data_IF_977586762232
#
_entry.id   IF_977586762232
#
_cell.length_a   1.000
_cell.length_b   1.000
_cell.length_c   1.000
_cell.angle_alpha   90.00
_cell.angle_beta   90.00
_cell.angle_gamma   90.00
#
_symmetry.space_group_name_H-M   'P 1'
#
loop_
_entity.id
_entity.type
_entity.pdbx_description
1 polymer ?
#
# COMPACT_ATOMS: atom_id res chain seq x y z
N UNK A 1 67.19 -54.42 -0.97
CA UNK A 1 66.33 -53.15 -0.73
C UNK A 1 65.81 -53.11 -2.03
N UNK A 2 64.71 -53.58 -2.65
CA UNK A 2 63.35 -53.18 -3.50
C UNK A 2 62.59 -53.85 -2.96
N UNK A 3 61.78 -52.52 -3.12
CA UNK A 3 60.61 -52.22 -2.36
C UNK A 3 59.87 -51.18 -2.06
N UNK A 4 60.72 -50.16 -1.18
CA UNK A 4 60.06 -48.98 -0.94
C UNK A 4 59.44 -48.02 -2.21
N UNK A 5 60.23 -47.92 -3.55
CA UNK A 5 60.18 -47.13 -4.87
C UNK A 5 58.79 -47.72 -5.44
N UNK A 6 58.29 -48.82 -5.45
CA UNK A 6 56.54 -49.14 -6.05
C UNK A 6 55.61 -48.50 -4.97
N UNK A 7 55.66 -48.90 -3.96
CA UNK A 7 54.55 -48.35 -2.92
C UNK A 7 54.49 -46.85 -2.47
N UNK A 8 55.64 -45.91 -2.78
CA UNK A 8 55.51 -44.63 -2.91
C UNK A 8 54.86 -43.70 -4.27
N UNK A 9 55.15 -44.71 -5.43
CA UNK A 9 53.83 -43.94 -6.67
C UNK A 9 52.82 -44.80 -6.72
N UNK A 10 52.49 -45.88 -6.10
CA UNK A 10 51.06 -46.01 -5.55
C UNK A 10 50.28 -44.79 -4.86
N UNK A 11 50.90 -44.59 -3.66
CA UNK A 11 50.13 -43.36 -2.50
C UNK A 11 50.91 -42.19 -3.66
N UNK A 12 51.19 -41.76 -4.25
CA UNK A 12 51.65 -41.13 -5.52
C UNK A 12 50.44 -40.80 -6.07
N UNK A 13 50.07 -41.84 -6.83
CA UNK A 13 48.77 -41.74 -8.12
C UNK A 13 47.54 -41.63 -7.28
N UNK A 14 47.06 -42.32 -5.88
CA UNK A 14 46.34 -42.68 -5.16
C UNK A 14 45.87 -41.10 -4.78
N UNK A 15 46.84 -40.40 -4.52
CA UNK A 15 46.99 -38.91 -3.90
C UNK A 15 46.85 -37.82 -5.25
N UNK A 16 47.25 -37.81 -5.92
CA UNK A 16 46.66 -36.77 -7.48
C UNK A 16 45.27 -37.10 -7.87
N UNK A 17 44.83 -38.72 -7.73
CA UNK A 17 43.36 -39.24 -8.14
C UNK A 17 42.63 -38.00 -7.23
N UNK A 18 42.92 -38.45 -5.92
CA UNK A 18 41.98 -37.48 -4.92
C UNK A 18 42.26 -36.26 -4.81
N UNK A 19 42.99 -35.44 -5.22
CA UNK A 19 43.20 -33.62 -5.21
C UNK A 19 42.29 -33.33 -6.37
N UNK A 20 41.93 -34.34 -7.80
CA UNK A 20 41.30 -33.80 -9.36
C UNK A 20 40.34 -34.39 -8.90
N UNK A 21 39.81 -35.06 -8.24
CA UNK A 21 38.47 -35.72 -7.82
C UNK A 21 37.80 -34.32 -7.18
N UNK A 22 38.46 -34.10 -5.71
CA UNK A 22 38.17 -32.63 -5.45
C UNK A 22 37.71 -31.44 -5.79
N UNK A 23 38.95 -31.01 -7.22
CA UNK A 23 39.14 -29.89 -7.51
C UNK A 23 37.65 -29.76 -8.61
N UNK A 24 37.28 -30.91 -9.40
CA UNK A 24 36.08 -31.42 -10.38
C UNK A 24 34.73 -30.69 -9.04
N UNK A 25 34.73 -31.39 -7.94
CA UNK A 25 33.57 -31.14 -7.28
C UNK A 25 33.27 -29.79 -6.87
N UNK A 26 34.93 -28.94 -6.30
CA UNK A 26 34.65 -27.31 -6.16
C UNK A 26 34.39 -26.43 -7.22
N UNK A 27 34.85 -26.83 -8.62
CA UNK A 27 34.32 -26.50 -9.64
C UNK A 27 32.48 -26.49 -10.00
N UNK A 28 32.21 -28.34 -9.50
CA UNK A 28 30.67 -28.16 -9.77
C UNK A 28 29.83 -27.69 -9.04
N UNK A 29 30.50 -27.77 -7.74
CA UNK A 29 29.57 -26.55 -6.58
C UNK A 29 29.35 -25.30 -6.55
N UNK A 30 30.65 -24.86 -7.01
CA UNK A 30 30.72 -23.40 -7.26
C UNK A 30 30.06 -23.01 -8.53
N UNK A 31 30.08 -24.00 -9.70
CA UNK A 31 28.67 -23.36 -10.79
C UNK A 31 27.29 -23.36 -10.42
N UNK A 32 27.30 -24.77 -9.62
CA UNK A 32 25.71 -24.47 -8.85
C UNK A 32 25.49 -23.57 -7.90
N UNK A 33 25.73 -23.19 -7.11
CA UNK A 33 25.77 -21.61 -6.33
C UNK A 33 25.58 -20.43 -6.85
N UNK A 34 26.28 -20.80 -8.04
CA UNK A 34 25.78 -19.45 -9.07
C UNK A 34 24.99 -19.44 -9.96
N UNK A 35 24.76 -20.74 -10.30
CA UNK A 35 23.23 -20.59 -10.83
C UNK A 35 22.03 -20.75 -9.94
N UNK A 36 22.05 -21.07 -8.50
CA UNK A 36 21.07 -20.40 -7.61
C UNK A 36 20.80 -19.29 -7.16
N UNK A 37 21.97 -18.38 -7.22
CA UNK A 37 22.34 -17.37 -7.45
C UNK A 37 21.81 -16.09 -8.22
N UNK A 38 21.60 -16.67 -9.87
CA UNK A 38 20.91 -16.07 -11.08
C UNK A 38 19.37 -16.62 -10.86
N UNK A 39 18.93 -17.45 -10.06
CA UNK A 39 17.20 -18.27 -10.24
C UNK A 39 16.64 -17.67 -9.66
N UNK A 40 16.87 -17.13 -8.11
CA UNK A 40 16.83 -16.77 -7.08
C UNK A 40 16.56 -14.67 -7.79
N UNK A 41 17.28 -14.38 -8.27
CA UNK A 41 17.80 -12.86 -8.48
C UNK A 41 16.36 -12.83 -9.71
N UNK A 42 16.61 -13.55 -10.90
CA UNK A 42 15.31 -13.83 -12.23
C UNK A 42 14.05 -13.27 -11.63
N UNK A 43 13.49 -14.34 -10.32
CA UNK A 43 11.99 -14.10 -9.82
C UNK A 43 11.94 -12.94 -8.75
N UNK A 44 12.79 -12.35 -8.36
CA UNK A 44 12.89 -11.46 -7.15
C UNK A 44 13.11 -9.97 -8.38
N UNK A 45 13.77 -9.75 -9.57
CA UNK A 45 13.73 -8.51 -10.91
C UNK A 45 12.98 -8.56 -10.71
N UNK A 46 11.95 -9.60 -11.58
CA UNK A 46 10.51 -9.86 -11.85
C UNK A 46 9.15 -8.82 -10.94
N UNK A 47 9.39 -9.91 -9.71
CA UNK A 47 8.45 -9.59 -8.92
C UNK A 47 8.42 -7.52 -8.22
N UNK A 48 10.27 -7.42 -8.15
CA UNK A 48 10.49 -6.10 -7.86
C UNK A 48 9.91 -5.17 -9.08
N UNK A 49 9.85 -5.32 -10.31
CA UNK A 49 9.41 -4.89 -11.86
C UNK A 49 8.05 -4.55 -11.27
N UNK A 50 7.36 -5.47 -10.69
CA UNK A 50 6.08 -5.47 -10.63
C UNK A 50 5.54 -4.83 -9.80
N UNK A 51 5.83 -4.34 -8.55
CA UNK A 51 6.13 -3.97 -7.71
C UNK A 51 6.01 -2.46 -8.00
N UNK A 52 7.47 -2.36 -8.39
CA UNK A 52 7.89 -0.86 -8.97
C UNK A 52 6.68 -0.39 -9.88
N UNK A 53 5.72 -1.18 -10.80
CA UNK A 53 4.65 -0.97 -11.73
C UNK A 53 3.46 -0.22 -10.87
N UNK A 54 3.35 -1.17 -9.90
CA UNK A 54 1.66 -0.93 -9.26
C UNK A 54 2.64 0.30 -8.70
N UNK A 55 3.75 0.83 -8.07
CA UNK A 55 4.01 1.94 -7.32
C UNK A 55 4.10 3.26 -7.94
N UNK A 56 4.38 2.95 -9.23
CA UNK A 56 4.58 4.12 -10.51
C UNK A 56 3.20 4.80 -10.18
N UNK A 57 1.89 4.15 -10.18
CA UNK A 57 0.00 4.62 -10.32
C UNK A 57 -0.03 5.41 -8.92
N UNK A 58 0.36 5.01 -7.59
CA UNK A 58 -0.04 5.91 -6.48
C UNK A 58 1.16 7.17 -6.13
N UNK A 59 2.74 7.09 -6.99
CA UNK A 59 3.52 8.17 -7.04
C UNK A 59 3.27 9.87 -6.94
N UNK A 60 1.66 9.68 -7.88
CA UNK A 60 1.19 11.37 -8.02
C UNK A 60 0.35 11.60 -7.00
N UNK A 61 0.43 10.58 -6.19
CA UNK A 61 -0.50 10.93 -4.98
C UNK A 61 0.32 11.13 -3.96
N UNK A 62 1.76 10.36 -3.57
CA UNK A 62 2.18 10.47 -2.56
C UNK A 62 2.96 11.38 -1.75
N UNK A 63 2.15 11.83 -1.24
CA UNK A 63 2.46 13.29 -0.14
C UNK A 63 1.94 14.83 -0.90
N UNK A 64 1.12 14.48 -1.84
CA UNK A 64 1.12 15.76 -2.71
C UNK A 64 -0.05 16.53 -2.31
N UNK A 65 0.11 17.48 -2.86
CA UNK A 65 -1.20 18.53 -2.94
C UNK A 65 -1.70 18.89 -4.22
N UNK A 66 -3.12 17.46 -4.53
CA UNK A 66 -3.76 17.52 -5.73
C UNK A 66 -5.27 18.38 -5.62
N UNK A 67 -5.69 18.91 -6.79
CA UNK A 67 -6.91 19.54 -7.37
C UNK A 67 -7.85 18.38 -7.21
N UNK A 68 -9.11 18.82 -6.59
CA UNK A 68 -10.45 17.89 -6.92
C UNK A 68 -10.53 17.45 -7.76
N UNK A 69 -10.18 17.67 -9.38
CA UNK A 69 -10.29 17.27 -10.37
C UNK A 69 -9.43 15.69 -10.49
N UNK A 70 -8.36 15.93 -10.14
CA UNK A 70 -7.25 14.75 -9.58
C UNK A 70 -7.74 13.56 -8.73
N UNK A 71 -8.42 14.51 -7.86
CA UNK A 71 -9.43 13.67 -6.75
C UNK A 71 -10.44 12.67 -7.78
N UNK A 72 -11.03 12.97 -8.21
CA UNK A 72 -12.34 12.54 -9.33
C UNK A 72 -11.06 11.49 -10.31
N UNK A 73 -10.21 11.78 -11.16
CA UNK A 73 -9.69 11.10 -11.80
C UNK A 73 -9.00 9.96 -11.00
N UNK A 74 -8.73 10.38 -10.03
CA UNK A 74 -7.97 9.10 -9.00
C UNK A 74 -9.30 8.27 -8.71
N UNK A 75 -10.41 8.29 -8.41
CA UNK A 75 -11.90 7.39 -8.26
C UNK A 75 -11.84 6.77 -9.26
N UNK A 76 -11.66 7.12 -10.82
CA UNK A 76 -12.17 6.79 -11.86
C UNK A 76 -10.69 5.80 -12.20
N UNK A 77 -10.04 6.34 -12.08
CA UNK A 77 -8.87 5.18 -12.34
C UNK A 77 -8.04 3.97 -11.77
N UNK A 78 -8.87 4.05 -10.38
CA UNK A 78 -8.81 2.51 -9.68
C UNK A 78 -10.18 2.06 -9.17
N UNK A 79 -11.37 2.85 -9.77
CA UNK A 79 -12.73 2.16 -9.86
C UNK A 79 -12.72 0.87 -10.22
N UNK A 80 -13.21 -0.19 -9.40
CA UNK A 80 -13.00 -2.01 -8.87
C UNK A 80 -11.68 -2.69 -8.68
N UNK A 81 -10.83 -1.75 -8.41
CA UNK A 81 -9.36 -2.00 -8.30
C UNK A 81 -9.63 -2.58 -6.68
N UNK A 82 -8.69 -3.18 -6.21
CA UNK A 82 -7.96 -3.19 -4.57
C UNK A 82 -7.46 -2.12 -4.71
N UNK A 83 -8.02 -1.06 -4.67
CA UNK A 83 -7.42 0.17 -3.69
C UNK A 83 -8.75 0.82 -2.96
N UNK A 84 -7.97 1.39 -1.61
CA UNK A 84 -9.16 2.00 -0.63
C UNK A 84 -8.81 3.52 -1.36
N UNK A 85 -9.86 4.79 -1.18
CA UNK A 85 -10.32 5.94 -1.51
C UNK A 85 -10.53 6.46 -0.57
N UNK A 86 -10.02 7.05 0.62
CA UNK A 86 -10.56 7.90 1.18
C UNK A 86 -10.64 9.39 1.24
N UNK A 87 -12.20 9.95 1.32
CA UNK A 87 -11.72 11.36 0.78
C UNK A 87 -12.76 11.82 2.17
N UNK A 88 -12.05 12.92 2.82
CA UNK A 88 -12.45 13.96 3.86
C UNK A 88 -12.69 15.19 3.14
N UNK A 89 -13.75 15.49 2.73
CA UNK A 89 -14.29 17.38 2.46
C UNK A 89 -14.70 18.01 3.35
N UNK A 90 -14.09 19.44 3.00
CA UNK A 90 -14.28 20.45 3.76
C UNK A 90 -15.58 20.63 4.67
N UNK A 91 -17.03 20.32 3.65
CA UNK A 91 -18.32 19.79 4.18
C UNK A 91 -18.44 18.83 5.79
N UNK A 92 -17.67 17.91 5.63
CA UNK A 92 -17.53 16.76 6.31
C UNK A 92 -16.54 17.20 7.45
N UNK A 93 -15.58 18.26 7.49
CA UNK A 93 -14.95 18.19 8.22
C UNK A 93 -15.20 19.47 9.74
N UNK A 94 -15.90 20.18 8.74
CA UNK A 94 -16.99 21.27 9.59
C UNK A 94 -18.02 20.84 10.09
N UNK A 95 -18.50 20.25 9.28
CA UNK A 95 -20.13 19.60 10.04
C UNK A 95 -20.49 18.38 10.73
N UNK A 96 -19.06 17.82 10.68
CA UNK A 96 -19.15 16.14 10.91
C UNK A 96 -20.18 15.36 10.70
N UNK A 97 -20.86 14.86 11.29
CA UNK A 97 -22.13 13.20 11.54
C UNK A 97 -23.70 14.33 10.31
N UNK A 98 -23.46 15.74 10.81
CA UNK A 98 -24.61 16.03 10.19
C UNK A 98 -24.64 16.94 9.59
N UNK A 99 -23.43 16.58 8.28
CA UNK A 99 -23.51 17.02 6.93
C UNK A 99 -24.58 16.81 6.33
N UNK A 100 -25.11 17.73 5.19
CA UNK A 100 -25.72 17.29 4.35
C UNK A 100 -25.43 16.09 3.25
N UNK A 101 -26.65 15.58 3.23
CA UNK A 101 -26.22 14.06 2.14
C UNK A 101 -25.11 13.10 2.62
N UNK A 102 -24.53 12.90 3.59
CA UNK A 102 -24.27 11.28 4.19
C UNK A 102 -25.00 10.20 3.67
N UNK A 103 -24.09 9.18 3.40
CA UNK A 103 -25.17 8.22 3.25
C UNK A 103 -24.91 7.59 4.82
N UNK A 104 -25.93 8.13 5.98
CA UNK A 104 -25.67 7.06 6.90
C UNK A 104 -27.44 6.17 7.03
N UNK A 105 -28.20 6.27 6.27
CA UNK A 105 -29.28 5.29 6.16
C UNK A 105 -28.58 4.01 5.51
N UNK A 106 -27.45 4.22 4.94
CA UNK A 106 -26.98 3.24 3.91
C UNK A 106 -26.39 1.69 4.88
N UNK A 107 -26.97 0.70 4.52
CA UNK A 107 -26.19 -0.65 5.10
C UNK A 107 -25.01 -0.63 5.41
N UNK A 108 -24.05 -0.29 4.72
CA UNK A 108 -22.76 -0.13 4.64
C UNK A 108 -21.82 1.13 4.92
N UNK A 109 -22.69 1.85 5.88
CA UNK A 109 -22.37 3.03 6.47
C UNK A 109 -21.48 3.39 7.94
N UNK A 110 -21.28 2.44 8.28
CA UNK A 110 -20.58 1.95 9.22
C UNK A 110 -19.08 1.17 8.82
N UNK A 111 -19.06 0.83 8.07
CA UNK A 111 -17.76 -0.27 7.36
C UNK A 111 -16.95 0.83 6.83
N UNK A 112 -17.91 2.24 6.27
CA UNK A 112 -17.26 3.07 5.21
C UNK A 112 -16.72 4.33 6.08
N UNK A 113 -17.04 4.46 7.40
CA UNK A 113 -16.83 5.97 8.10
C UNK A 113 -15.43 5.52 8.84
N UNK A 114 -15.03 6.20 8.47
CA UNK A 114 -12.98 6.15 8.49
C UNK A 114 -12.81 6.93 9.45
N UNK A 115 -11.94 6.99 11.17
CA UNK A 115 -11.22 7.53 11.28
C UNK A 115 -9.68 7.60 11.61
N UNK A 116 -9.44 9.05 11.22
CA UNK A 116 -7.67 8.76 11.26
C UNK A 116 -7.16 9.72 12.40
N UNK A 117 -6.20 8.70 13.34
CA UNK A 117 -5.52 9.01 14.24
C UNK A 117 -4.19 9.65 14.21
N UNK A 118 -3.64 10.44 15.29
CA UNK A 118 -3.13 11.27 15.71
C UNK A 118 -1.97 9.91 16.26
N UNK A 119 -0.56 10.70 16.47
CA UNK A 119 0.56 10.08 16.99
C UNK A 119 0.46 9.70 18.02
N UNK A 120 0.16 10.27 18.84
CA UNK A 120 -0.46 9.50 20.64
C UNK A 120 -1.74 8.50 20.63
N UNK A 121 -2.48 8.25 18.92
CA UNK A 121 -2.99 6.94 19.26
C UNK A 121 -5.18 7.36 19.33
N UNK A 122 -5.02 8.77 19.41
CA UNK A 122 -5.92 9.73 19.70
C UNK A 122 -6.62 10.29 18.14
N UNK A 123 -8.02 10.36 17.68
CA UNK A 123 -8.45 10.96 16.72
C UNK A 123 -7.20 12.20 16.34
N UNK A 124 -7.37 12.12 15.30
CA UNK A 124 -6.67 13.43 14.27
C UNK A 124 -7.53 14.62 14.44
N UNK A 125 -6.87 15.89 14.37
CA UNK A 125 -7.89 16.97 14.68
C UNK A 125 -7.15 17.62 13.84
N UNK A 126 -8.19 18.57 12.90
CA UNK A 126 -7.59 19.75 11.28
C UNK A 126 -8.47 20.67 11.87
N UNK A 127 -8.09 22.14 11.73
CA UNK A 127 -8.66 23.51 11.73
C UNK A 127 -9.66 23.31 11.42
N UNK A 128 -10.80 23.87 11.64
CA UNK A 128 -12.26 23.78 10.99
C UNK A 128 -12.43 25.16 9.90
N UNK A 129 -13.31 25.78 9.21
CA UNK A 129 -13.45 26.83 8.77
C UNK A 129 -13.36 27.94 9.61
N UNK A 130 -14.39 27.82 10.77
CA UNK A 130 -14.13 28.65 11.92
C UNK A 130 -12.96 28.68 12.67
N UNK A 131 -11.91 28.29 12.49
CA UNK A 131 -10.25 27.94 13.34
C UNK A 131 -10.38 27.06 14.53
N UNK A 132 -11.92 26.29 14.54
CA UNK A 132 -11.87 25.35 15.67
C UNK A 132 -11.28 23.66 15.22
N UNK A 133 -10.64 22.96 16.11
CA UNK A 133 -9.90 21.84 16.01
C UNK A 133 -11.49 21.12 16.11
N UNK A 134 -11.30 19.90 14.60
CA UNK A 134 -12.21 19.44 14.23
C UNK A 134 -12.07 17.94 14.23
N UNK A 135 -12.47 17.09 14.65
CA UNK A 135 -11.91 15.55 14.49
C UNK A 135 -11.76 15.09 13.22
N UNK A 136 -10.77 14.65 12.20
CA UNK A 136 -10.33 13.87 11.37
C UNK A 136 -11.05 12.87 10.88
N UNK A 137 -12.07 12.99 10.22
CA UNK A 137 -12.78 11.24 9.53
C UNK A 137 -13.05 11.75 8.23
N UNK A 138 -13.00 10.43 7.48
CA UNK A 138 -13.18 10.02 6.08
C UNK A 138 -13.96 9.18 5.34
N UNK A 139 -14.68 9.19 4.22
CA UNK A 139 -15.62 8.52 3.69
C UNK A 139 -14.45 7.08 2.82
N UNK A 140 -14.43 6.18 3.06
CA UNK A 140 -13.97 4.82 2.51
C UNK A 140 -15.01 4.21 1.27
N UNK A 141 -14.44 4.71 -0.43
CA UNK A 141 -14.99 4.44 -1.42
C UNK A 141 -14.07 3.57 -2.02
N UNK A 142 -14.70 2.51 -2.84
CA UNK A 142 -14.00 1.68 -3.89
C UNK A 142 -13.69 0.62 -2.79
N UNK A 143 -12.96 0.06 -2.65
CA UNK A 143 -12.24 -1.27 -2.00
C UNK A 143 -12.28 -0.94 -0.31
N UNK A 144 -13.57 -1.05 0.10
CA UNK A 144 -13.37 -1.13 2.03
C UNK A 144 -12.47 -1.52 2.58
N UNK A 145 -11.51 -1.04 3.49
CA UNK A 145 -11.13 -1.47 4.48
C UNK A 145 -11.58 -1.97 5.62
N UNK A 146 -10.99 -3.07 5.71
CA UNK A 146 -11.53 -4.24 6.86
C UNK A 146 -11.43 -3.29 8.51
N UNK A 147 -10.45 -2.93 8.93
CA UNK A 147 -10.41 -1.75 9.70
C UNK A 147 -10.77 -0.53 9.68
N UNK A 148 -11.96 0.04 10.57
CA UNK A 148 -12.09 1.46 10.20
C UNK A 148 -11.33 2.47 10.87
N UNK A 149 -10.05 2.48 11.49
CA UNK A 149 -8.92 3.10 11.80
C UNK A 149 -7.57 3.21 10.94
N UNK A 150 -6.97 4.42 10.80
CA UNK A 150 -5.56 4.51 9.91
C UNK A 150 -4.98 4.89 11.09
N UNK A 151 -3.80 4.26 11.39
CA UNK A 151 -2.66 4.97 12.07
C UNK A 151 -1.59 5.55 11.63
N UNK A 152 -1.26 6.69 11.91
CA UNK A 152 -0.23 7.32 11.43
C UNK A 152 1.09 6.63 11.21
N UNK A 153 2.10 7.06 10.10
CA UNK A 153 3.48 6.12 10.33
C UNK A 153 4.48 6.82 9.35
N UNK A 154 5.42 7.62 9.75
CA UNK A 154 6.10 8.11 8.53
C UNK A 154 6.07 8.75 7.67
N UNK A 155 4.95 9.39 7.38
CA UNK A 155 4.39 10.77 6.41
C UNK A 155 3.10 9.49 5.70
N UNK A 156 2.94 8.25 6.15
CA UNK A 156 1.87 7.70 5.44
C UNK A 156 0.47 7.61 6.94
N UNK A 157 0.04 6.95 6.09
CA UNK A 157 -1.09 6.00 7.13
C UNK A 157 -1.02 4.87 6.78
N UNK A 158 -1.40 3.69 7.39
CA UNK A 158 -1.25 2.15 8.22
C UNK A 158 -2.58 1.68 8.16
N UNK A 159 -2.48 1.29 7.72
CA UNK A 159 -3.90 0.04 8.21
C UNK A 159 -3.49 -1.45 8.91
N UNK A 160 -3.96 -2.11 9.64
CA UNK A 160 -3.47 -3.02 10.53
C UNK A 160 -4.43 -4.14 10.44
N UNK A 161 -5.50 -4.00 9.26
CA UNK A 161 -6.67 -5.12 8.48
C UNK A 161 -6.29 -5.19 7.04
N UNK A 162 -7.16 -6.31 6.12
CA UNK A 162 -6.98 -6.21 5.06
C UNK A 162 -8.36 -5.29 4.62
N UNK A 163 -8.79 -6.10 3.14
CA UNK A 163 -9.89 -5.51 2.87
C UNK A 163 -10.82 -6.05 3.03
N UNK A 164 -12.24 -5.22 3.64
CA UNK A 164 -13.50 -6.22 3.86
C UNK A 164 -13.90 -6.99 2.55
N UNK A 165 -14.08 -8.33 3.03
CA UNK A 165 -14.71 -9.28 2.13
C UNK A 165 -16.37 -9.57 2.43
N UNK A 166 -16.98 -9.69 1.39
CA UNK A 166 -18.55 -10.26 1.36
C UNK A 166 -18.29 -11.70 1.55
N UNK A 167 -19.56 -12.05 2.14
CA UNK A 167 -19.92 -13.82 2.43
C UNK A 167 -19.31 -14.31 1.29
N UNK A 168 -18.98 -14.24 0.13
CA UNK A 168 -18.41 -14.94 -0.93
C UNK A 168 -17.18 -14.66 -1.12
N UNK A 169 -16.66 -14.06 -0.38
CA UNK A 169 -14.91 -14.22 -0.15
C UNK A 169 -14.24 -13.13 -1.19
N UNK A 170 -14.90 -12.41 -2.20
CA UNK A 170 -14.72 -11.60 -3.05
C UNK A 170 -14.38 -9.99 -2.01
N UNK A 171 -13.74 -9.36 -2.42
CA UNK A 171 -13.43 -7.70 -1.72
C UNK A 171 -14.95 -7.06 -1.93
N UNK A 172 -15.61 -6.66 -0.58
CA UNK A 172 -16.70 -5.43 -1.06
C UNK A 172 -16.02 -4.18 -1.41
N UNK A 173 -16.82 -3.10 -2.20
CA UNK A 173 -17.00 -2.45 -2.55
C UNK A 173 -17.97 -1.09 -2.52
N UNK A 174 -17.45 -0.19 -2.19
CA UNK A 174 -18.40 1.03 -2.05
C UNK A 174 -18.23 2.36 -3.18
N UNK A 175 -19.51 1.95 -4.11
CA UNK A 175 -19.24 2.77 -5.44
C UNK A 175 -20.59 4.04 -5.33
N UNK A 176 -20.81 4.44 -4.41
CA UNK A 176 -22.12 5.47 -4.44
C UNK A 176 -21.45 6.70 -4.39
N UNK A 177 -20.62 7.33 -5.35
CA UNK A 177 -20.37 8.28 -5.60
C UNK A 177 -20.73 9.38 -6.26
N UNK A 178 -22.27 9.24 -5.94
CA UNK A 178 -23.46 10.25 -6.77
C UNK A 178 -23.36 11.86 -6.40
N UNK A 179 -22.89 11.81 -4.62
CA UNK A 179 -22.83 12.90 -4.08
C UNK A 179 -21.49 13.79 -4.17
N UNK A 180 -20.82 13.17 -4.67
CA UNK A 180 -19.19 13.62 -5.45
C UNK A 180 -19.03 15.07 -6.07
N UNK A 181 -20.48 14.32 -6.88
CA UNK A 181 -21.11 15.14 -8.03
C UNK A 181 -21.51 16.32 -7.91
N UNK A 182 -22.22 16.55 -6.86
CA UNK A 182 -23.85 17.37 -6.76
C UNK A 182 -23.21 18.50 -5.22
N UNK A 183 -23.66 19.58 -5.88
CA UNK A 183 -22.73 20.69 -4.83
C UNK A 183 -23.90 20.68 -3.98
N UNK A 184 -23.87 20.82 -2.56
CA UNK A 184 -24.51 21.05 -1.51
C UNK A 184 -24.44 20.51 -0.73
N UNK A 185 -24.02 18.94 -1.23
CA UNK A 185 -23.76 17.63 -0.42
C UNK A 185 -21.92 17.79 0.10
N UNK A 186 -22.46 16.70 1.38
CA UNK A 186 -21.23 17.02 2.25
C UNK A 186 -20.05 16.12 1.27
N UNK A 187 -20.18 15.30 0.72
CA UNK A 187 -19.40 14.78 0.07
C UNK A 187 -18.60 15.10 -1.57
N UNK A 188 -19.50 16.61 -1.91
CA UNK A 188 -19.09 16.79 -3.05
C UNK A 188 -17.33 17.52 -3.17
N UNK A 189 -17.50 16.63 -4.10
CA UNK A 189 -15.76 17.35 -4.40
C UNK A 189 -15.45 18.74 -5.61
N UNK A 190 -14.82 19.92 -5.07
CA UNK A 190 -15.46 21.10 -5.82
C UNK A 190 -14.09 20.92 -7.01
N UNK A 191 -13.93 20.99 -8.66
CA UNK A 191 -13.12 20.91 -9.18
C UNK A 191 -11.51 21.84 -8.55
N UNK A 192 -11.84 22.98 -8.13
CA UNK A 192 -10.66 23.48 -7.71
C UNK A 192 -10.09 23.71 -6.47
N UNK A 193 -10.61 23.12 -5.78
CA UNK A 193 -10.55 22.69 -4.12
C UNK A 193 -9.36 22.15 -4.16
N UNK A 194 -8.13 22.50 -3.12
CA UNK A 194 -6.82 21.46 -3.01
C UNK A 194 -6.92 20.07 -1.94
N UNK A 195 -6.68 19.36 -2.29
CA UNK A 195 -6.06 18.25 -1.31
C UNK A 195 -5.05 17.67 -1.02
N UNK A 196 -4.54 17.35 0.43
CA UNK A 196 -3.74 16.96 0.56
C UNK A 196 -4.06 15.25 0.37
N UNK A 197 -3.12 14.58 -0.14
CA UNK A 197 -3.35 13.16 -0.80
C UNK A 197 -1.51 12.63 0.65
N UNK A 198 -2.59 11.22 0.79
CA UNK A 198 -1.26 10.60 1.77
C UNK A 198 -1.82 8.95 1.22
N UNK A 199 -0.98 8.28 0.73
CA UNK A 199 -0.89 6.57 0.77
C UNK A 199 -1.11 6.29 1.80
N UNK A 200 -2.17 5.01 1.73
CA UNK A 200 -2.28 3.92 2.99
C UNK A 200 -1.66 2.94 2.16
N UNK A 201 -0.67 2.64 3.46
CA UNK A 201 0.24 1.19 3.13
C UNK A 201 -0.41 0.21 4.67
N UNK A 202 -0.68 -1.26 3.72
CA UNK A 202 -0.64 -2.15 5.10
C UNK A 202 0.74 -2.76 6.37
N UNK A 203 0.54 -3.50 6.79
CA UNK A 203 1.51 -3.78 7.68
C UNK A 203 2.71 -4.34 7.14
N UNK A 204 2.79 -4.70 6.05
CA UNK A 204 4.08 -5.28 5.19
C UNK A 204 4.72 -4.05 4.66
N UNK A 205 4.11 -2.70 3.97
CA UNK A 205 4.62 -1.82 3.54
C UNK A 205 3.83 -1.43 2.12
N UNK A 206 3.22 -2.60 1.94
CA UNK A 206 2.47 -2.20 0.50
C UNK A 206 1.69 -1.25 0.54
N UNK A 207 1.35 -0.75 -0.87
CA UNK A 207 0.28 0.49 -0.90
C UNK A 207 -1.07 -0.15 -1.48
N UNK A 208 -2.26 0.13 -0.47
CA UNK A 208 -3.39 -0.53 -0.22
C UNK A 208 -4.71 0.56 -0.52
N UNK A 209 -4.38 2.48 -0.68
CA UNK A 209 -5.32 2.53 -0.85
C UNK A 209 -4.33 4.39 -0.82
N UNK A 210 -5.41 5.42 -1.03
CA UNK A 210 -5.01 6.87 -1.10
C UNK A 210 -5.94 7.75 0.07
N UNK A 211 -5.88 8.54 0.66
CA UNK A 211 -6.32 9.19 1.45
C UNK A 211 -5.99 10.87 1.00
N UNK A 212 -7.15 11.68 1.20
CA UNK A 212 -7.71 12.88 0.30
C UNK A 212 -8.36 13.57 1.40
N UNK A 213 -7.38 14.65 1.98
CA UNK A 213 -7.93 15.41 3.14
C UNK A 213 -8.01 17.16 2.04
N UNK A 214 -9.22 17.45 2.25
CA UNK A 214 -9.54 18.58 2.05
C UNK A 214 -8.79 19.82 2.81
N UNK A 215 -7.79 20.13 1.73
CA UNK A 215 -6.69 21.61 2.30
C UNK A 215 -8.10 22.76 2.80
N UNK A 216 -7.69 24.02 3.64
CA UNK A 216 -8.14 24.85 3.59
C UNK A 216 -7.62 25.77 2.77
N UNK A 217 -7.94 26.65 1.88
CA UNK A 217 -7.22 27.99 1.16
C UNK A 217 -7.28 29.16 2.08
N UNK A 218 -6.57 29.32 2.18
CA UNK A 218 -6.08 30.57 3.04
C UNK A 218 -5.99 31.76 2.03
#
# INVERSE_FOLDING_TARGET
MAGMGEESIELSKLGTGLFAFGFVLVIGLGIFTIGKAITNDGSDKVQKQLEIVQQSEYSDYDQQTVLGTKVKSAYQNFEGKGCAILIATRAMIDNGDIANGLPVDDSDWENVQMIIKNNAGGQAQVEGSDGTSKNLWCINYNAILEKKELDPENGYYVTKGSFFTADSGSIKFFNKVSNMKKQGMAEYIPTGARYQSTLIKDTTGQVVGIVFVQVSSY
#
